data_IF_232763016444
#
_entry.id   IF_232763016444
#
_cell.length_a   1.000
_cell.length_b   1.000
_cell.length_c   1.000
_cell.angle_alpha   90.00
_cell.angle_beta   90.00
_cell.angle_gamma   90.00
#
_symmetry.space_group_name_H-M   'P 1'
#
loop_
_entity.id
_entity.type
_entity.pdbx_description
1 polymer ?
#
# COMPACT_ATOMS: atom_id res chain seq x y z
N UNK A 1 -16.71 0.26 7.19
CA UNK A 1 -15.77 -0.96 6.72
C UNK A 1 -14.70 0.72 6.10
N UNK A 2 -13.58 0.75 7.08
CA UNK A 2 -12.18 0.74 6.48
C UNK A 2 -12.06 0.21 4.95
N UNK A 3 -12.03 1.15 4.42
CA UNK A 3 -11.82 0.32 2.53
C UNK A 3 -9.95 1.25 2.74
N UNK A 4 -9.35 -0.16 2.74
CA UNK A 4 -7.61 -0.17 3.16
C UNK A 4 -7.18 -0.52 1.75
N UNK A 5 -7.57 -0.80 0.97
CA UNK A 5 -7.15 -0.97 -0.75
C UNK A 5 -6.67 0.23 -1.24
N UNK A 6 -7.26 1.43 -0.58
CA UNK A 6 -6.93 2.66 -1.82
C UNK A 6 -5.95 3.19 -0.86
N UNK A 7 -5.09 2.26 -0.07
CA UNK A 7 -3.76 3.21 0.71
C UNK A 7 -2.64 2.30 -0.07
N UNK A 8 -3.23 0.91 -1.08
CA UNK A 8 -1.85 0.37 -1.27
C UNK A 8 -2.11 0.93 -2.79
N UNK A 9 -0.39 0.88 -3.21
CA UNK A 9 -0.55 1.44 -4.56
C UNK A 9 0.72 0.33 -5.63
N UNK A 10 0.30 -0.09 -6.41
CA UNK A 10 1.22 -1.00 -7.85
C UNK A 10 2.05 -0.24 -7.94
N UNK A 11 3.64 -1.25 -7.73
CA UNK A 11 4.67 -0.27 -8.72
C UNK A 11 4.98 -2.01 -9.19
N UNK A 12 4.92 -1.76 -10.83
CA UNK A 12 5.76 -2.76 -11.58
C UNK A 12 6.83 -2.63 -11.78
N UNK A 13 7.78 -3.76 -11.87
CA UNK A 13 9.08 -3.72 -12.16
C UNK A 13 10.21 -3.36 -11.03
N UNK A 14 9.83 -3.21 -9.91
CA UNK A 14 9.93 -2.82 -8.24
C UNK A 14 10.47 -4.14 -7.62
N UNK A 15 11.65 -3.85 -6.91
CA UNK A 15 13.16 -3.19 -7.36
C UNK A 15 13.77 -4.19 -8.36
N UNK A 16 12.99 -4.71 -9.33
CA UNK A 16 13.51 -5.53 -10.35
C UNK A 16 12.69 -5.97 -11.48
N UNK A 17 12.64 -6.34 -12.45
CA UNK A 17 11.77 -6.14 -13.69
C UNK A 17 11.20 -7.41 -13.34
N UNK A 18 10.26 -7.80 -13.98
CA UNK A 18 8.83 -8.91 -13.47
C UNK A 18 8.91 -8.60 -12.29
N UNK A 19 8.73 -8.17 -11.20
CA UNK A 19 8.21 -8.15 -9.67
C UNK A 19 6.76 -6.68 -9.65
N UNK A 20 5.51 -7.19 -9.32
CA UNK A 20 4.86 -6.16 -9.11
C UNK A 20 4.44 -5.97 -7.55
N UNK A 21 5.33 -4.82 -7.11
CA UNK A 21 5.30 -4.31 -5.37
C UNK A 21 4.35 -3.68 -5.24
N UNK A 22 3.95 -3.98 -3.94
CA UNK A 22 2.48 -3.36 -3.08
C UNK A 22 3.27 -2.92 -2.41
N UNK A 23 3.50 -1.08 -2.80
CA UNK A 23 3.95 -0.48 -1.52
C UNK A 23 2.15 -0.25 -0.41
N UNK A 24 2.23 -0.67 0.66
CA UNK A 24 1.87 -0.63 1.64
C UNK A 24 1.59 1.23 2.78
N UNK A 25 2.80 1.67 2.31
CA UNK A 25 3.58 3.09 2.74
C UNK A 25 2.58 3.72 3.74
N UNK A 26 1.60 4.17 2.48
CA UNK A 26 0.73 5.44 2.02
C UNK A 26 -0.29 4.28 3.60
N UNK A 27 -0.48 3.43 3.44
CA UNK A 27 -1.50 2.74 4.86
C UNK A 27 -0.74 3.00 6.33
N UNK A 28 0.34 2.27 6.36
CA UNK A 28 1.37 2.88 7.62
C UNK A 28 1.39 4.11 7.97
N UNK A 29 1.53 5.21 7.11
CA UNK A 29 1.60 6.63 7.50
C UNK A 29 0.19 7.25 7.72
N UNK A 30 -1.14 6.40 7.76
CA UNK A 30 -2.30 7.14 8.15
C UNK A 30 -2.51 6.48 9.53
N UNK A 31 -2.26 7.11 10.66
CA UNK A 31 -2.64 6.73 11.99
C UNK A 31 -4.13 6.63 12.06
N UNK A 32 -5.08 7.61 11.26
CA UNK A 32 -6.34 6.81 11.01
C UNK A 32 -6.89 5.75 10.57
N UNK A 33 -5.77 4.92 9.81
CA UNK A 33 -6.57 3.56 9.16
C UNK A 33 -6.36 2.73 10.39
N UNK A 34 -5.67 2.70 11.23
CA UNK A 34 -5.54 2.16 12.61
C UNK A 34 -5.99 1.90 13.78
N UNK A 35 -6.95 3.16 13.79
CA UNK A 35 -7.97 3.47 15.02
C UNK A 35 -9.25 2.31 15.07
N UNK A 36 -9.24 2.15 15.59
CA UNK A 36 -10.29 0.92 16.45
C UNK A 36 -11.81 2.01 16.70
#
# INVERSE_FOLDING_TARGET
>A
MKDLKKFIRDIPGFPKEGINFHDITPLLQNPKAFSF
#
